data_IF_466129226856
#
_entry.id   IF_466129226856
#
_cell.length_a   1.000
_cell.length_b   1.000
_cell.length_c   1.000
_cell.angle_alpha   90.00
_cell.angle_beta   90.00
_cell.angle_gamma   90.00
#
_symmetry.space_group_name_H-M   'P 1'
#
loop_
_entity.id
_entity.type
_entity.pdbx_description
1 polymer ?
#
# COMPACT_ATOMS: atom_id res chain seq x y z
N UNK A 1 -20.33 9.14 24.37
CA UNK A 1 -20.72 9.52 23.14
C UNK A 1 -18.87 10.28 22.83
N UNK A 2 -18.16 10.19 22.52
CA UNK A 2 -16.55 11.28 22.29
C UNK A 2 -16.88 11.94 20.46
N UNK A 3 -16.85 13.20 20.48
CA UNK A 3 -17.06 14.30 19.41
C UNK A 3 -15.68 14.44 18.97
N UNK A 4 -15.85 14.51 17.76
CA UNK A 4 -14.49 14.78 16.87
C UNK A 4 -14.77 15.86 15.41
N UNK A 5 -13.86 17.40 16.21
CA UNK A 5 -14.55 18.14 14.78
C UNK A 5 -14.27 17.86 13.88
N UNK A 6 -14.38 18.08 12.55
CA UNK A 6 -14.13 17.95 11.04
C UNK A 6 -12.47 18.53 10.86
N UNK A 7 -12.94 19.83 11.26
CA UNK A 7 -11.27 20.38 11.29
C UNK A 7 -10.47 19.85 11.61
N UNK A 8 -10.42 19.18 12.87
CA UNK A 8 -9.05 18.02 12.75
C UNK A 8 -8.99 17.09 12.27
N UNK A 9 -9.67 16.71 11.71
CA UNK A 9 -9.38 15.07 10.50
C UNK A 9 -9.03 15.96 9.32
N UNK A 10 -9.16 17.52 8.68
CA UNK A 10 -8.67 17.87 8.02
C UNK A 10 -7.01 18.13 8.11
N UNK A 11 -7.28 18.34 9.25
CA UNK A 11 -5.64 18.95 9.50
C UNK A 11 -4.79 17.71 9.83
N UNK A 12 -4.97 16.55 10.20
CA UNK A 12 -4.61 15.28 10.30
C UNK A 12 -4.33 15.00 9.04
N UNK A 13 -5.22 14.52 8.10
CA UNK A 13 -4.87 13.81 6.72
C UNK A 13 -4.17 15.13 6.01
N UNK A 14 -4.38 16.25 6.13
CA UNK A 14 -3.31 16.99 5.77
C UNK A 14 -1.58 16.88 6.14
N UNK A 15 -1.18 16.55 7.26
CA UNK A 15 -0.39 16.37 7.87
C UNK A 15 -0.18 14.87 7.15
N UNK A 16 -0.63 13.70 7.23
CA UNK A 16 -0.41 12.31 6.60
C UNK A 16 -0.22 12.52 5.73
N UNK A 17 -0.65 13.19 4.39
CA UNK A 17 -0.58 13.17 3.29
C UNK A 17 1.14 13.70 2.95
N UNK A 18 1.45 14.62 3.71
CA UNK A 18 2.53 14.81 3.25
C UNK A 18 3.42 13.96 3.79
N UNK A 19 3.61 13.63 5.34
CA UNK A 19 4.78 12.69 6.12
C UNK A 19 4.95 11.42 4.86
N UNK A 20 3.62 10.55 4.63
CA UNK A 20 3.81 9.70 3.70
C UNK A 20 4.28 9.66 2.37
N UNK A 21 4.35 10.74 1.80
CA UNK A 21 4.75 11.08 0.28
C UNK A 21 6.55 11.31 0.75
N UNK A 22 6.96 11.99 2.18
CA UNK A 22 8.29 12.48 2.06
C UNK A 22 9.21 11.59 3.09
N UNK A 23 8.96 10.64 3.86
CA UNK A 23 8.86 9.80 5.55
C UNK A 23 8.81 8.01 4.36
N UNK A 24 10.18 7.29 4.20
CA UNK A 24 10.25 6.12 3.72
C UNK A 24 9.73 5.74 5.51
N UNK A 25 9.10 5.06 5.73
CA UNK A 25 8.35 4.25 7.13
C UNK A 25 10.07 3.26 7.34
N UNK A 26 10.52 3.19 8.72
CA UNK A 26 11.72 2.27 9.41
C UNK A 26 11.67 1.49 8.85
N UNK A 27 10.98 0.44 8.86
CA UNK A 27 10.52 -1.21 9.03
C UNK A 27 11.00 -1.12 7.13
N UNK A 28 10.73 -0.38 6.01
CA UNK A 28 10.85 -0.51 4.75
C UNK A 28 12.49 -0.08 4.91
N UNK A 29 12.88 0.77 5.46
CA UNK A 29 14.55 0.99 5.24
C UNK A 29 15.22 0.09 6.17
N UNK A 30 14.67 -0.17 7.25
CA UNK A 30 15.34 -1.35 7.72
C UNK A 30 15.97 -2.15 6.20
N UNK A 31 14.82 -3.26 5.97
CA UNK A 31 14.67 -3.97 5.19
C UNK A 31 15.87 -3.38 3.79
N UNK A 32 15.51 -2.33 3.45
CA UNK A 32 16.20 -2.33 2.15
C UNK A 32 18.35 -2.14 2.70
N UNK A 33 18.42 -2.05 3.65
CA UNK A 33 19.64 -1.69 4.85
C UNK A 33 20.10 -3.90 4.74
N UNK A 34 19.46 -4.41 5.18
CA UNK A 34 19.19 -5.97 4.89
C UNK A 34 19.47 -6.52 3.89
N UNK A 35 18.63 -6.37 2.88
CA UNK A 35 18.63 -6.31 1.65
C UNK A 35 19.86 -5.96 0.78
N UNK A 36 20.46 -5.31 0.83
CA UNK A 36 22.14 -4.50 0.92
C UNK A 36 23.05 -6.05 0.84
N UNK A 37 22.82 -6.02 2.17
CA UNK A 37 23.60 -6.98 2.22
C UNK A 37 23.74 -8.01 1.93
N UNK A 38 22.40 -9.16 1.48
CA UNK A 38 22.15 -10.27 0.70
C UNK A 38 22.02 -10.16 -0.49
N UNK A 39 21.70 -8.86 -1.33
CA UNK A 39 21.93 -8.62 -2.88
C UNK A 39 23.41 -9.17 -3.27
N UNK A 40 22.98 -10.23 -4.50
CA UNK A 40 24.19 -11.11 -5.09
C UNK A 40 24.67 -10.20 -6.54
N UNK A 41 24.09 -9.45 -7.12
CA UNK A 41 24.15 -8.10 -7.98
C UNK A 41 24.58 -6.85 -7.93
N UNK A 42 26.12 -6.95 -8.43
CA UNK A 42 26.63 -5.69 -8.16
C UNK A 42 25.74 -4.86 -8.18
N UNK A 43 24.99 -4.45 -9.32
CA UNK A 43 24.27 -3.81 -10.16
C UNK A 43 22.61 -3.45 -9.25
N UNK A 44 22.16 -4.37 -8.73
CA UNK A 44 21.70 -4.55 -7.75
C UNK A 44 21.76 -3.85 -6.50
N UNK A 45 23.12 -4.02 -5.82
CA UNK A 45 23.40 -3.19 -5.04
C UNK A 45 23.85 -1.70 -5.16
N UNK A 46 23.83 -1.55 -6.60
CA UNK A 46 23.98 0.02 -6.40
C UNK A 46 22.93 0.63 -6.18
N UNK A 47 22.04 -0.15 -7.56
CA UNK A 47 20.81 0.37 -6.99
C UNK A 47 20.01 0.65 -5.69
N UNK A 48 19.68 -0.71 -5.04
CA UNK A 48 19.92 -0.51 -3.41
C UNK A 48 20.02 0.45 -2.70
N UNK A 49 21.07 0.97 -2.75
CA UNK A 49 22.72 1.83 -2.17
C UNK A 49 21.53 3.39 -2.38
N UNK A 50 21.29 3.84 -4.05
CA UNK A 50 20.64 4.76 -4.53
C UNK A 50 19.10 4.68 -3.86
N UNK A 51 18.65 3.85 -3.76
CA UNK A 51 16.89 4.07 -3.15
C UNK A 51 17.22 4.49 -1.42
N UNK A 52 18.20 4.41 -1.01
CA UNK A 52 18.31 4.41 0.10
C UNK A 52 18.90 5.58 0.52
N UNK A 53 19.51 6.23 -0.04
CA UNK A 53 19.90 7.95 -0.66
C UNK A 53 19.20 8.88 -0.68
N UNK A 54 17.94 8.37 -2.15
CA UNK A 54 17.05 8.99 -2.25
C UNK A 54 16.04 8.94 -0.84
N UNK A 55 15.93 7.76 0.02
CA UNK A 55 14.78 8.02 0.95
C UNK A 55 15.32 8.88 2.33
N UNK A 56 16.58 9.08 1.98
CA UNK A 56 17.62 9.84 3.26
C UNK A 56 17.43 11.11 2.49
N UNK A 57 17.63 11.90 1.67
CA UNK A 57 17.24 12.78 0.87
C UNK A 57 16.02 13.66 1.10
N UNK A 58 15.28 13.02 0.88
CA UNK A 58 13.71 13.06 0.98
C UNK A 58 13.14 13.31 2.20
N UNK A 59 13.67 12.99 2.91
CA UNK A 59 13.26 12.77 4.57
C UNK A 59 14.20 14.54 5.06
N UNK A 60 15.44 14.49 4.81
CA UNK A 60 15.98 15.51 5.31
C UNK A 60 15.56 16.67 4.31
N UNK A 61 15.37 16.98 3.39
CA UNK A 61 15.51 17.98 2.33
C UNK A 61 13.67 17.98 2.53
N UNK A 62 13.35 17.19 2.73
CA UNK A 62 11.32 17.67 2.65
C UNK A 62 11.19 17.82 1.80
N UNK A 63 11.32 17.05 0.49
CA UNK A 63 10.68 16.81 -0.57
C UNK A 63 10.25 15.05 -0.77
N UNK A 64 9.65 15.00 -1.97
CA UNK A 64 8.77 13.76 -2.40
C UNK A 64 9.49 12.76 -2.77
N UNK A 65 9.38 11.70 -2.28
CA UNK A 65 10.46 10.82 -2.44
C UNK A 65 10.09 9.70 -3.76
N UNK A 66 9.31 10.30 -4.65
CA UNK A 66 8.65 9.63 -5.62
C UNK A 66 8.50 10.71 -6.38
N UNK A 67 8.58 10.72 -7.81
CA UNK A 67 7.82 11.83 -8.69
C UNK A 67 6.24 11.72 -9.11
N UNK A 68 5.61 10.66 -8.53
CA UNK A 68 4.29 10.01 -8.25
C UNK A 68 3.86 9.52 -6.86
N UNK A 69 3.36 10.83 -6.53
CA UNK A 69 3.10 11.29 -4.98
C UNK A 69 0.98 10.32 -5.05
N UNK A 70 1.05 9.49 -6.22
CA UNK A 70 -0.24 8.54 -6.08
C UNK A 70 -1.62 9.35 -6.07
N UNK A 71 -2.50 8.41 -6.31
CA UNK A 71 -4.13 8.92 -5.52
C UNK A 71 -3.78 8.31 -3.97
N UNK A 72 -4.62 9.31 -3.08
CA UNK A 72 -4.65 9.01 -1.74
C UNK A 72 -5.63 7.80 -1.60
N UNK A 73 -5.32 6.93 -0.62
CA UNK A 73 -6.12 5.65 -0.11
C UNK A 73 -6.11 6.36 1.29
N UNK A 74 -7.22 5.94 1.90
CA UNK A 74 -7.68 6.38 3.26
C UNK A 74 -8.27 5.24 3.69
N UNK A 75 -8.25 4.90 5.04
CA UNK A 75 -8.20 3.78 5.65
C UNK A 75 -8.73 4.66 7.43
N UNK A 76 -10.21 4.53 7.19
CA UNK A 76 -10.92 5.22 8.61
C UNK A 76 -11.41 3.94 9.79
N UNK A 77 -10.07 3.77 10.60
CA UNK A 77 -11.37 2.88 11.70
C UNK A 77 -12.28 3.75 12.73
N UNK A 78 -13.52 3.27 12.79
CA UNK A 78 -14.16 4.55 13.36
C UNK A 78 -15.08 3.32 14.57
N UNK A 79 -15.12 4.20 15.67
CA UNK A 79 -15.43 3.69 17.00
C UNK A 79 -16.93 4.28 17.08
N UNK A 80 -18.02 3.27 17.25
CA UNK A 80 -19.54 2.89 17.39
C UNK A 80 -19.96 4.15 17.90
N UNK A 81 -19.05 4.68 19.25
CA UNK A 81 -19.35 5.76 20.05
C UNK A 81 -18.90 7.36 19.74
N UNK A 82 -18.05 7.24 18.57
CA UNK A 82 -17.38 8.62 18.05
C UNK A 82 -18.52 9.18 16.93
N UNK A 83 -18.48 10.67 17.11
CA UNK A 83 -19.64 11.57 16.35
C UNK A 83 -19.02 12.83 15.98
N UNK A 84 -18.74 13.15 14.77
CA UNK A 84 -18.07 13.74 13.76
C UNK A 84 -19.20 15.17 14.03
N UNK A 85 -18.33 16.12 14.08
CA UNK A 85 -19.12 17.33 14.24
C UNK A 85 -18.43 18.46 13.76
N UNK A 86 -19.19 19.35 13.49
CA UNK A 86 -18.68 20.51 12.78
C UNK A 86 -18.45 20.31 10.62
N UNK A 87 -18.83 19.60 10.50
CA UNK A 87 -19.27 19.10 9.04
C UNK A 87 -18.83 17.60 8.37
N UNK A 88 -19.37 17.51 7.42
CA UNK A 88 -19.10 16.00 6.84
C UNK A 88 -17.83 15.42 6.76
N UNK A 89 -17.42 14.17 6.99
CA UNK A 89 -16.63 13.68 7.23
C UNK A 89 -15.90 13.33 5.74
N UNK A 90 -16.21 13.46 4.84
CA UNK A 90 -15.55 13.17 3.45
C UNK A 90 -15.09 14.24 3.01
N UNK A 91 -16.04 15.44 3.23
CA UNK A 91 -15.23 16.58 2.57
C UNK A 91 -14.39 17.44 3.54
N UNK A 92 -14.03 16.98 4.88
CA UNK A 92 -13.46 16.81 5.90
C UNK A 92 -11.65 16.37 5.46
N UNK A 93 -11.41 15.04 5.31
CA UNK A 93 -10.96 13.90 4.71
C UNK A 93 -10.27 15.31 3.22
N UNK A 94 -11.67 15.10 2.56
CA UNK A 94 -10.67 15.48 0.71
C UNK A 94 -10.39 16.82 1.05
N UNK A 95 -10.46 17.68 1.76
CA UNK A 95 -10.14 19.14 2.31
C UNK A 95 -8.64 19.20 2.72
N UNK A 96 -8.64 18.01 3.67
CA UNK A 96 -7.09 17.48 3.93
C UNK A 96 -6.18 17.07 2.89
N UNK A 97 -6.21 16.40 1.96
CA UNK A 97 -6.10 16.07 0.89
C UNK A 97 -5.17 16.88 0.00
N UNK A 98 -6.94 18.08 -0.40
CA UNK A 98 -6.40 18.99 -1.59
C UNK A 98 -5.10 19.92 -0.59
N UNK A 99 -5.30 20.45 0.59
CA UNK A 99 -4.36 20.92 1.30
C UNK A 99 -2.95 20.48 1.09
N UNK A 100 -2.83 18.99 1.57
CA UNK A 100 -1.84 18.23 1.82
C UNK A 100 -0.74 18.22 0.66
N UNK A 101 -1.66 18.22 -0.75
CA UNK A 101 -1.29 18.13 -1.95
C UNK A 101 -0.34 19.12 -2.54
N UNK A 102 -1.43 20.75 -2.28
CA UNK A 102 -0.48 21.98 -2.07
C UNK A 102 0.22 22.22 -1.45
N UNK A 103 0.52 22.01 0.33
CA UNK A 103 1.33 22.58 1.21
C UNK A 103 2.61 21.85 0.90
N UNK A 104 2.49 20.25 0.53
CA UNK A 104 3.36 19.73 0.48
C UNK A 104 4.01 19.09 -1.14
N UNK A 105 3.86 20.26 -2.26
CA UNK A 105 3.93 20.39 -3.94
C UNK A 105 3.94 19.00 -4.01
N UNK A 106 2.71 18.09 -3.96
CA UNK A 106 2.94 16.63 -4.36
C UNK A 106 1.97 16.41 -5.53
N UNK A 107 2.42 15.63 -6.94
CA UNK A 107 1.48 15.57 -7.46
C UNK A 107 0.38 15.70 -7.59
N UNK A 108 -0.32 16.19 -8.62
CA UNK A 108 -2.09 16.27 -8.53
C UNK A 108 -2.52 15.54 -9.67
N UNK A 109 -2.53 14.30 -9.84
CA UNK A 109 -2.75 13.01 -10.62
C UNK A 109 -4.12 12.44 -11.03
N UNK A 110 -4.93 13.02 -9.83
CA UNK A 110 -6.70 12.59 -10.58
C UNK A 110 -7.10 13.18 -11.23
N UNK A 111 -8.05 12.22 -11.89
CA UNK A 111 -9.07 13.19 -13.12
C UNK A 111 -10.02 12.40 -12.57
N UNK A 112 -11.29 13.38 -13.06
CA UNK A 112 -12.30 13.26 -12.55
C UNK A 112 -13.24 12.70 -13.11
N UNK A 113 -13.07 12.14 -14.60
CA UNK A 113 -13.61 10.68 -15.12
C UNK A 113 -12.41 9.83 -15.72
N UNK A 114 -12.47 8.95 -15.69
CA UNK A 114 -11.64 7.90 -16.33
C UNK A 114 -11.89 7.92 -18.29
N UNK A 115 -12.79 8.75 -18.82
CA UNK A 115 -13.21 8.60 -19.83
C UNK A 115 -12.41 9.82 -20.15
N UNK A 116 -13.25 11.07 -19.49
CA UNK A 116 -13.03 12.64 -20.07
C UNK A 116 -11.05 12.65 -19.31
N UNK A 117 -10.84 12.38 -18.37
CA UNK A 117 -9.69 12.50 -18.01
C UNK A 117 -9.21 13.90 -18.02
N UNK A 118 -10.29 14.74 -17.43
CA UNK A 118 -9.86 16.03 -17.23
C UNK A 118 -9.56 15.84 -15.13
N UNK A 119 -7.91 16.89 -15.54
CA UNK A 119 -7.41 16.68 -14.13
C UNK A 119 -8.34 17.52 -13.36
N UNK A 120 -8.55 17.01 -11.93
CA UNK A 120 -9.21 17.89 -10.62
C UNK A 120 -8.28 19.00 -10.12
N UNK A 121 -7.47 19.21 -10.32
CA UNK A 121 -6.19 20.09 -9.81
C UNK A 121 -5.87 19.88 -8.44
N UNK A 122 -6.54 19.08 -7.83
CA UNK A 122 -6.35 19.23 -6.01
C UNK A 122 -5.84 17.51 -5.72
N UNK A 123 -5.89 16.62 -6.71
CA UNK A 123 -6.03 15.08 -6.25
C UNK A 123 -6.27 14.54 -5.36
N UNK A 124 -8.42 15.22 -5.54
CA UNK A 124 -9.50 14.80 -5.13
C UNK A 124 -10.21 14.51 -6.33
N UNK A 125 -11.38 13.08 -5.61
CA UNK A 125 -11.56 12.90 -4.24
C UNK A 125 -10.41 11.77 -4.33
N UNK A 126 -10.46 11.31 -2.44
CA UNK A 126 -9.89 10.28 -1.76
C UNK A 126 -10.63 8.85 -2.36
N UNK A 127 -9.81 8.06 -2.23
CA UNK A 127 -10.83 6.46 -1.94
C UNK A 127 -10.34 6.15 -0.50
N UNK A 128 -11.60 6.14 -0.02
CA UNK A 128 -11.95 6.28 1.34
C UNK A 128 -13.00 4.95 1.85
N UNK A 129 -12.20 3.94 3.21
CA UNK A 129 -12.58 3.31 3.52
C UNK A 129 -12.92 2.92 4.76
N UNK A 130 -13.91 2.47 5.01
CA UNK A 130 -14.20 2.43 6.96
C UNK A 130 -14.25 1.34 7.26
N UNK A 131 -13.94 1.14 8.39
CA UNK A 131 -14.08 -0.07 9.25
C UNK A 131 -14.58 0.30 10.57
N UNK A 132 -15.56 0.25 11.30
CA UNK A 132 -16.15 0.35 12.70
C UNK A 132 -16.09 -0.93 12.91
N UNK A 133 -15.58 -0.05 14.37
CA UNK A 133 -15.20 -0.96 15.67
C UNK A 133 -15.93 -0.49 17.00
N UNK A 134 -15.62 -1.56 17.89
CA UNK A 134 -16.24 -0.94 19.37
C UNK A 134 -15.90 0.15 19.76
N UNK A 135 -16.51 0.68 20.52
CA UNK A 135 -15.70 1.96 21.57
C UNK A 135 -15.50 3.12 20.68
N UNK A 136 -14.38 3.99 21.09
CA UNK A 136 -14.80 5.55 20.79
C UNK A 136 -13.31 5.95 19.98
N UNK A 137 -12.60 4.69 19.74
CA UNK A 137 -11.23 4.90 18.88
C UNK A 137 -11.61 5.35 17.46
N UNK A 138 -10.61 6.46 17.26
CA UNK A 138 -10.82 6.85 15.57
C UNK A 138 -9.22 6.93 15.60
N UNK A 139 -9.11 6.04 14.36
CA UNK A 139 -7.62 6.27 14.08
C UNK A 139 -7.80 6.00 11.98
N UNK A 140 -6.81 6.89 11.51
CA UNK A 140 -6.58 6.93 9.54
C UNK A 140 -5.41 6.69 9.38
N UNK A 141 -5.29 5.66 8.72
CA UNK A 141 -4.19 5.76 7.54
C UNK A 141 -4.10 6.56 6.22
N UNK A 142 -3.23 6.95 5.71
CA UNK A 142 -3.40 7.18 4.68
C UNK A 142 -2.08 7.06 4.00
N UNK A 143 -2.32 6.66 2.70
CA UNK A 143 -2.14 5.19 1.66
C UNK A 143 -1.48 6.08 0.47
N UNK A 144 -0.95 6.85 0.20
CA UNK A 144 -0.39 7.52 -1.35
C UNK A 144 -0.41 6.18 -2.26
N UNK A 145 -1.12 5.74 -3.22
CA UNK A 145 -0.69 4.77 -3.87
C UNK A 145 -0.58 4.89 -5.53
N UNK A 146 0.71 4.86 -5.97
CA UNK A 146 1.46 5.17 -7.19
C UNK A 146 0.82 4.23 -7.89
N UNK A 147 0.38 4.51 -9.27
CA UNK A 147 -0.32 3.75 -10.76
C UNK A 147 0.92 3.40 -11.23
N UNK A 148 2.43 3.21 -11.18
CA UNK A 148 2.69 2.10 -11.88
C UNK A 148 3.08 1.19 -11.21
N UNK A 149 2.79 0.61 -9.77
CA UNK A 149 2.06 -0.24 -9.02
C UNK A 149 1.13 -0.74 -9.16
N UNK A 150 -0.09 0.22 -9.24
CA UNK A 150 -1.01 -0.44 -8.98
C UNK A 150 -1.58 -0.71 -10.30
N UNK A 151 -1.37 -0.65 -11.35
CA UNK A 151 -1.54 -1.20 -12.65
C UNK A 151 -1.32 -2.53 -12.98
N UNK A 152 -0.50 -2.87 -12.12
CA UNK A 152 0.01 -4.68 -12.14
C UNK A 152 -0.37 -5.44 -11.14
N UNK A 153 -1.46 -4.71 -10.42
CA UNK A 153 -1.95 -5.60 -9.67
C UNK A 153 -3.65 -6.22 -10.77
N UNK A 154 -3.74 -7.62 -9.72
CA UNK A 154 -4.59 -8.36 -10.17
C UNK A 154 -5.32 -9.20 -9.33
N UNK A 155 -6.91 -9.38 -9.83
CA UNK A 155 -7.53 -10.39 -9.14
C UNK A 155 -7.90 -11.07 -9.80
N UNK A 156 -8.14 -12.77 -9.61
CA UNK A 156 -9.05 -13.73 -10.08
C UNK A 156 -10.14 -14.49 -8.98
N UNK A 157 -11.17 -14.87 -9.81
CA UNK A 157 -11.99 -15.88 -8.77
C UNK A 157 -11.50 -17.23 -9.31
N UNK A 158 -10.92 -17.57 -8.32
CA UNK A 158 -10.12 -19.33 -8.53
C UNK A 158 -11.40 -20.44 -7.87
N UNK A 159 -10.88 -21.35 -8.65
CA UNK A 159 -11.85 -22.36 -7.98
C UNK A 159 -11.23 -23.05 -6.75
N UNK A 160 -12.40 -23.50 -6.05
CA UNK A 160 -11.88 -23.89 -4.28
C UNK A 160 -10.78 -25.58 -4.47
N UNK A 161 -11.21 -25.78 -5.96
CA UNK A 161 -10.51 -26.91 -6.43
C UNK A 161 -9.00 -26.85 -6.22
N UNK A 162 -8.99 -25.30 -6.59
CA UNK A 162 -7.42 -24.99 -6.83
C UNK A 162 -6.89 -24.95 -5.53
N UNK A 163 -6.84 -24.66 -4.85
CA UNK A 163 -6.40 -24.54 -3.38
C UNK A 163 -4.91 -23.82 -3.02
N UNK A 164 -3.93 -23.79 -2.68
CA UNK A 164 -3.16 -23.39 -2.09
C UNK A 164 -2.24 -23.41 -3.34
N UNK A 165 -1.92 -24.40 -3.94
CA UNK A 165 -0.99 -24.56 -5.11
C UNK A 165 -1.72 -23.05 -6.29
N UNK A 166 -2.81 -23.47 -6.61
CA UNK A 166 -3.82 -22.17 -7.38
C UNK A 166 -3.19 -20.57 -6.80
N UNK A 167 -3.67 -20.75 -5.58
CA UNK A 167 -3.27 -19.17 -5.24
C UNK A 167 -2.01 -18.70 -4.69
N UNK A 168 -0.73 -19.71 -4.80
CA UNK A 168 0.80 -19.68 -4.94
C UNK A 168 1.05 -19.35 -6.58
N UNK A 169 0.54 -19.93 -7.75
CA UNK A 169 0.89 -19.64 -9.28
C UNK A 169 0.75 -18.37 -9.05
N UNK A 170 -0.77 -18.33 -8.96
CA UNK A 170 -1.67 -16.75 -9.48
C UNK A 170 -0.51 -15.52 -8.82
N UNK A 171 -0.15 -15.76 -8.05
CA UNK A 171 0.52 -14.37 -6.98
C UNK A 171 1.85 -14.20 -7.64
N UNK A 172 2.35 -15.58 -8.07
CA UNK A 172 3.65 -15.56 -8.88
C UNK A 172 3.67 -15.34 -10.32
N UNK A 173 2.96 -15.31 -10.80
CA UNK A 173 2.19 -14.86 -12.04
C UNK A 173 1.70 -13.53 -12.26
N UNK A 174 1.25 -13.28 -11.31
CA UNK A 174 0.80 -11.61 -11.00
C UNK A 174 2.40 -10.64 -10.94
N UNK A 175 3.52 -10.92 -10.13
CA UNK A 175 4.53 -10.40 -10.03
C UNK A 175 5.72 -10.70 -11.42
N UNK A 176 5.72 -12.09 -11.81
CA UNK A 176 6.07 -12.20 -12.75
C UNK A 176 5.97 -11.29 -14.46
N UNK A 177 4.62 -11.49 -14.15
CA UNK A 177 4.04 -10.53 -15.58
C UNK A 177 3.94 -9.07 -15.36
N UNK A 178 4.03 -8.93 -13.77
CA UNK A 178 4.45 -6.96 -14.02
C UNK A 178 5.80 -6.37 -13.87
N UNK A 179 7.08 -7.52 -13.67
CA UNK A 179 8.46 -7.15 -14.25
C UNK A 179 8.72 -6.00 -13.60
N UNK A 180 9.62 -5.30 -14.50
CA UNK A 180 10.27 -3.83 -13.68
C UNK A 180 9.12 -2.51 -13.52
N UNK A 181 7.78 -2.89 -14.03
CA UNK A 181 7.34 -1.71 -14.03
C UNK A 181 6.79 -1.37 -12.55
N UNK A 182 6.48 -2.30 -11.52
CA UNK A 182 6.12 -1.41 -10.83
C UNK A 182 7.54 -0.97 -9.74
N UNK A 183 8.64 -1.28 -10.25
CA UNK A 183 9.74 -0.25 -9.46
C UNK A 183 9.97 -1.75 -8.47
N UNK A 184 10.32 -2.53 -8.36
CA UNK A 184 10.95 -3.47 -7.57
C UNK A 184 12.04 -2.64 -6.58
N UNK A 185 12.87 -3.88 -5.58
CA UNK A 185 11.72 -4.15 -4.84
C UNK A 185 10.55 -3.76 -4.50
N UNK A 186 9.42 -4.79 -4.27
CA UNK A 186 8.23 -4.92 -4.16
C UNK A 186 7.43 -5.59 -3.10
N UNK A 187 6.45 -4.75 -2.45
CA UNK A 187 5.75 -5.29 -1.57
C UNK A 187 4.72 -5.73 -1.60
N UNK A 188 4.05 -7.09 -1.42
CA UNK A 188 3.05 -7.62 -2.38
C UNK A 188 1.95 -7.99 -1.04
N UNK A 189 0.93 -7.21 -1.78
CA UNK A 189 -0.35 -7.38 -0.37
C UNK A 189 -1.23 -8.78 -1.14
N UNK A 190 -1.96 -9.65 -0.59
CA UNK A 190 -2.95 -10.77 -0.98
C UNK A 190 -3.97 -10.41 -0.13
N UNK A 191 -4.91 -10.57 -0.69
CA UNK A 191 -5.98 -10.85 -0.11
C UNK A 191 -7.48 -11.70 -0.93
N UNK A 192 -7.33 -13.20 0.24
CA UNK A 192 -7.76 -14.16 -0.03
C UNK A 192 -9.52 -14.27 0.82
N UNK A 193 -10.24 -14.31 0.29
CA UNK A 193 -11.85 -14.33 0.35
C UNK A 193 -12.75 -13.24 0.55
N UNK A 194 -14.05 -14.03 0.86
CA UNK A 194 -15.22 -12.62 0.72
C UNK A 194 -15.36 -13.05 -0.22
N UNK A 195 -15.77 -12.08 -0.82
CA UNK A 195 -16.24 -11.64 -2.60
C UNK A 195 -15.05 -11.06 -3.57
N UNK A 196 -15.59 -10.66 -4.50
CA UNK A 196 -14.14 -9.84 -5.35
C UNK A 196 -13.74 -8.51 -4.96
N UNK A 197 -14.74 -7.71 -4.28
CA UNK A 197 -14.30 -6.54 -3.86
C UNK A 197 -13.58 -6.71 -2.34
N UNK A 198 -14.00 -7.93 -1.37
CA UNK A 198 -13.66 -7.67 -0.59
C UNK A 198 -12.09 -8.49 -0.66
N UNK A 199 -11.80 -9.27 -1.68
CA UNK A 199 -10.51 -9.48 -1.61
C UNK A 199 -9.72 -8.71 -2.55
N UNK A 200 -9.79 -7.49 -2.88
CA UNK A 200 -9.50 -6.84 -3.91
C UNK A 200 -8.99 -5.47 -2.52
N UNK A 201 -9.72 -5.44 -1.50
CA UNK A 201 -9.86 -4.40 -0.48
C UNK A 201 -8.76 -5.10 0.83
N UNK A 202 -8.55 -6.35 0.56
CA UNK A 202 -7.76 -7.19 1.39
C UNK A 202 -6.33 -6.85 1.26
N UNK A 203 -6.12 -7.00 0.23
CA UNK A 203 -4.66 -7.11 -0.87
C UNK A 203 -4.61 -5.32 -0.51
N UNK A 204 -4.89 -4.85 -0.62
CA UNK A 204 -4.37 -3.25 -0.74
C UNK A 204 -4.32 -2.79 1.17
N UNK A 205 -5.09 -3.43 1.72
CA UNK A 205 -4.76 -3.44 3.39
C UNK A 205 -3.64 -4.16 3.91
N UNK A 206 -3.74 -5.36 2.88
CA UNK A 206 -2.00 -6.10 3.38
C UNK A 206 -1.19 -5.39 3.27
N UNK A 207 -1.07 -4.22 2.14
CA UNK A 207 0.01 -3.29 2.34
C UNK A 207 0.93 -2.36 3.10
N UNK A 208 -0.36 -2.82 4.41
CA UNK A 208 -0.20 -1.65 5.59
C UNK A 208 0.75 -2.38 6.24
N UNK A 209 0.90 -3.76 6.29
CA UNK A 209 1.33 -4.49 7.15
C UNK A 209 3.01 -4.06 7.52
N UNK A 210 3.80 -3.82 8.72
CA UNK A 210 5.13 -3.71 8.87
C UNK A 210 5.53 -4.56 7.77
N UNK A 211 6.54 -4.38 7.34
CA UNK A 211 7.34 -4.82 6.88
C UNK A 211 8.49 -5.73 7.47
N UNK A 212 8.73 -7.33 7.74
CA UNK A 212 9.38 -7.97 9.14
C UNK A 212 8.23 -8.23 10.20
N UNK A 213 7.05 -7.87 9.93
CA UNK A 213 5.96 -8.34 10.77
C UNK A 213 5.33 -10.19 10.61
N UNK A 214 5.41 -10.99 11.30
CA UNK A 214 5.20 -12.42 11.36
C UNK A 214 3.11 -12.75 11.41
N UNK A 215 2.79 -13.74 10.16
CA UNK A 215 1.16 -13.45 10.45
C UNK A 215 1.13 -14.11 11.45
N UNK A 216 -0.04 -14.10 12.02
CA UNK A 216 -0.61 -14.28 13.79
C UNK A 216 -0.72 -16.13 13.56
N UNK A 217 -1.88 -16.03 11.81
CA UNK A 217 -1.77 -17.68 11.97
C UNK A 217 -0.40 -18.15 10.91
N UNK A 218 -0.18 -19.25 11.33
CA UNK A 218 1.25 -20.02 11.35
C UNK A 218 1.30 -20.85 9.98
N UNK A 219 0.06 -21.01 9.38
CA UNK A 219 0.24 -21.38 8.15
C UNK A 219 -0.05 -20.21 6.80
N UNK A 220 -0.72 -19.31 7.38
CA UNK A 220 -0.35 -18.19 6.45
C UNK A 220 1.32 -17.83 6.30
N UNK A 221 1.23 -17.43 7.54
CA UNK A 221 3.00 -17.55 7.79
C UNK A 221 4.00 -17.96 6.83
N UNK A 222 3.79 -19.65 7.15
CA UNK A 222 4.62 -20.47 5.81
C UNK A 222 4.88 -19.71 4.38
N UNK A 223 3.04 -19.60 4.40
CA UNK A 223 2.45 -19.02 3.12
C UNK A 223 3.62 -17.57 2.20
N UNK A 224 3.35 -16.85 3.51
CA UNK A 224 4.37 -16.08 3.07
C UNK A 224 5.67 -15.92 2.71
N UNK A 225 6.02 -16.91 3.61
CA UNK A 225 7.25 -16.68 3.40
C UNK A 225 7.53 -17.89 2.20
N UNK A 226 6.92 -18.79 1.75
CA UNK A 226 7.11 -19.37 0.90
C UNK A 226 6.98 -18.65 -0.74
N UNK A 227 6.38 -17.77 -0.67
CA UNK A 227 5.64 -16.22 -1.89
C UNK A 227 6.74 -15.76 -2.11
N UNK A 228 7.40 -15.09 -0.61
CA UNK A 228 8.75 -14.37 -0.94
C UNK A 228 9.63 -14.77 -1.38
N UNK A 229 10.02 -16.22 -0.90
CA UNK A 229 11.34 -17.26 -1.58
C UNK A 229 11.00 -17.24 -2.87
N UNK A 230 10.02 -17.68 -3.61
CA UNK A 230 9.80 -17.77 -4.96
C UNK A 230 9.63 -16.63 -5.62
N UNK A 231 9.28 -15.87 -5.28
CA UNK A 231 9.39 -14.10 -6.24
C UNK A 231 10.63 -13.43 -6.08
N UNK A 232 11.63 -13.75 -4.80
CA UNK A 232 12.58 -13.45 -4.67
C UNK A 232 13.44 -14.21 -6.11
N UNK A 233 13.43 -15.36 -6.20
CA UNK A 233 13.53 -16.52 -7.47
C UNK A 233 13.54 -15.76 -8.69
N UNK A 234 12.47 -15.05 -8.67
CA UNK A 234 12.21 -14.80 -10.19
C UNK A 234 13.23 -14.15 -11.13
N UNK A 235 14.42 -13.40 -9.96
CA UNK A 235 15.96 -12.85 -10.62
C UNK A 235 15.08 -11.44 -10.90
N UNK A 236 13.81 -11.13 -10.96
CA UNK A 236 13.68 -9.64 -11.65
C UNK A 236 14.39 -8.46 -10.80
N UNK A 237 14.36 -8.36 -9.60
CA UNK A 237 15.83 -7.73 -8.52
C UNK A 237 15.70 -6.14 -9.09
N UNK A 238 16.37 -5.39 -8.22
CA UNK A 238 15.76 -3.81 -7.34
C UNK A 238 15.80 -3.22 -9.12
N UNK A 239 15.07 -2.62 -9.11
CA UNK A 239 14.58 -1.59 -10.12
C UNK A 239 14.27 -2.45 -11.66
N UNK A 240 14.04 -3.85 -11.82
CA UNK A 240 13.97 -4.15 -12.74
C UNK A 240 15.51 -4.85 -13.24
N UNK A 241 16.57 -4.35 -12.85
CA UNK A 241 17.70 -4.71 -13.62
C UNK A 241 18.41 -5.97 -12.65
N UNK A 242 17.68 -7.34 -12.21
CA UNK A 242 18.11 -8.60 -12.11
C UNK A 242 19.22 -8.64 -10.82
N UNK A 243 18.45 -9.72 -10.18
CA UNK A 243 19.31 -10.00 -8.42
C UNK A 243 18.37 -10.23 -7.81
N UNK A 244 18.86 -10.85 -6.43
CA UNK A 244 18.16 -11.12 -5.93
C UNK A 244 17.14 -11.02 -4.99
N UNK A 245 16.77 -9.45 -5.12
CA UNK A 245 15.93 -8.97 -4.26
C UNK A 245 14.94 -8.35 -5.36
N UNK A 246 13.99 -9.02 -5.50
CA UNK A 246 12.67 -8.34 -6.30
C UNK A 246 11.40 -8.05 -5.24
N UNK A 247 11.46 -8.72 -4.43
CA UNK A 247 10.31 -8.26 -3.30
C UNK A 247 11.11 -7.76 -1.62
N UNK A 248 10.40 -7.27 -1.13
CA UNK A 248 10.74 -7.18 0.58
C UNK A 248 10.07 -7.28 1.49
N UNK A 249 8.54 -7.84 0.86
CA UNK A 249 7.82 -8.84 2.05
C UNK A 249 6.36 -8.88 0.85
N UNK A 250 6.01 -10.86 1.39
CA UNK A 250 4.55 -10.47 1.00
C UNK A 250 3.55 -10.87 2.32
N UNK A 251 2.40 -10.12 2.13
CA UNK A 251 1.48 -10.01 3.19
C UNK A 251 0.50 -10.68 2.86
N UNK A 252 -0.29 -11.20 3.58
CA UNK A 252 -1.94 -12.45 3.64
C UNK A 252 -2.79 -11.83 4.16
N UNK A 253 -3.98 -11.28 3.60
CA UNK A 253 -4.97 -11.21 4.64
C UNK A 253 -5.89 -12.03 4.31
N UNK A 254 -7.13 -12.45 5.29
CA UNK A 254 -8.39 -13.52 4.52
C UNK A 254 -9.33 -13.06 5.19
N UNK A 255 -10.26 -13.58 4.69
CA UNK A 255 -11.93 -13.56 5.29
C UNK A 255 -12.27 -14.68 4.92
N UNK A 256 -13.56 -15.12 5.66
CA UNK A 256 -14.86 -15.87 5.02
C UNK A 256 -15.40 -15.75 3.72
N UNK A 257 -15.28 -17.06 2.77
CA UNK A 257 -16.01 -16.94 1.80
C UNK A 257 -16.63 -17.75 1.45
N UNK A 258 -17.85 -18.03 0.50
CA UNK A 258 -18.37 -18.90 0.29
C UNK A 258 -18.22 -20.10 -0.03
N UNK A 259 -19.05 -21.32 -0.32
CA UNK A 259 -17.90 -22.51 -0.06
C UNK A 259 -17.66 -22.93 -1.90
N UNK A 260 -18.49 -22.16 -2.81
CA UNK A 260 -17.86 -22.18 -3.93
C UNK A 260 -16.76 -21.40 -4.54
N UNK A 261 -16.58 -20.55 -3.65
CA UNK A 261 -16.02 -19.33 -4.17
C UNK A 261 -14.19 -19.12 -3.61
N UNK A 262 -12.95 -19.03 -4.37
CA UNK A 262 -11.81 -18.85 -3.79
C UNK A 262 -11.32 -17.63 -4.73
N UNK A 263 -12.09 -16.20 -4.36
CA UNK A 263 -11.33 -15.57 -4.88
C UNK A 263 -10.06 -14.80 -4.13
N UNK A 264 -8.77 -14.39 -5.13
CA UNK A 264 -7.67 -13.91 -4.64
C UNK A 264 -7.27 -12.89 -5.40
N UNK A 265 -7.16 -11.76 -4.74
CA UNK A 265 -6.35 -10.31 -5.22
C UNK A 265 -5.27 -10.18 -5.14
N UNK A 266 -4.01 -9.63 -5.67
CA UNK A 266 -2.98 -9.09 -5.32
C UNK A 266 -2.70 -7.61 -5.95
N UNK A 267 -2.08 -7.15 -4.96
CA UNK A 267 -2.10 -5.93 -4.73
C UNK A 267 -0.14 -5.07 -4.51
N UNK A 268 0.17 -4.77 -5.37
CA UNK A 268 1.93 -4.65 -6.19
C UNK A 268 2.32 -2.92 -5.14
N UNK A 269 2.96 -2.90 -4.50
CA UNK A 269 3.33 -1.78 -3.83
C UNK A 269 4.80 -1.65 -4.49
N UNK A 270 5.36 -1.02 -4.96
CA UNK A 270 6.30 -0.47 -5.51
C UNK A 270 7.65 -0.13 -4.12
N UNK A 271 8.96 -0.07 -4.42
CA UNK A 271 10.15 0.14 -3.56
C UNK A 271 9.82 1.23 -2.73
N UNK A 272 9.05 2.42 -3.10
CA UNK A 272 8.36 3.46 -2.58
C UNK A 272 6.74 3.48 -1.60
N UNK A 273 6.31 1.99 -1.46
CA UNK A 273 4.97 1.89 -0.65
C UNK A 273 5.56 2.70 0.69
N UNK A 274 4.35 3.42 0.69
CA UNK A 274 3.88 4.79 1.91
C UNK A 274 3.17 4.38 2.81
N UNK A 275 2.66 4.88 3.76
CA UNK A 275 2.01 5.49 4.33
C UNK A 275 2.27 6.41 5.61
N UNK A 276 1.15 6.98 6.05
CA UNK A 276 1.61 7.73 7.89
C UNK A 276 -0.18 7.53 8.38
N UNK A 277 0.28 7.70 9.68
CA UNK A 277 -0.92 7.19 10.20
C UNK A 277 -1.01 7.88 11.78
N UNK A 278 -2.60 8.45 12.15
CA UNK A 278 -2.69 8.85 13.68
C UNK A 278 -4.05 8.76 14.13
N UNK A 279 -4.47 9.53 15.17
CA UNK A 279 -5.30 9.17 16.08
C UNK A 279 -5.90 10.43 16.58
N UNK A 280 -7.21 10.83 16.42
CA UNK A 280 -7.54 11.56 17.03
C UNK A 280 -8.54 11.53 18.44
#
# INVERSE_FOLDING_TARGET
MREIQAEKITTLVERLCIEACYVLADDINRKFHSCLQTERSPLGRQVLTTLIDNARIAREERVPICQDTGMTVIFVTWGQDVRITGGFIEDAINQGVRQGYEKGYLRKSVVRDPIDRVNTKDNTPAIIHYEMVPGDAFHIVVAPKGFGSENKSDLKMLMPSDGVPGIKQFVIDTVSHAGANPCPPTIVGVGIGGTMERAAYLSKKALLRPVGSVNERPDLAALEQELYDDINRLGIGPVGFGGSTTALAVHILTFATHIAGLPVSVNIGCHATRHAEGSL
#
